data_IF_179262514390
#
_entry.id   IF_179262514390
#
_cell.length_a   1.000
_cell.length_b   1.000
_cell.length_c   1.000
_cell.angle_alpha   90.00
_cell.angle_beta   90.00
_cell.angle_gamma   90.00
#
_symmetry.space_group_name_H-M   'P 1'
#
loop_
_entity.id
_entity.type
_entity.pdbx_description
1 polymer ?
#
# COMPACT_ATOMS: atom_id res chain seq x y z
N UNK A 1 -5.15 -16.94 -19.32
CA UNK A 1 -4.00 -16.73 -18.85
C UNK A 1 -3.56 -15.84 -18.31
N UNK A 2 -3.20 -15.47 -17.53
CA UNK A 2 -2.78 -14.15 -17.08
C UNK A 2 -1.89 -13.41 -17.85
N UNK A 3 -2.21 -12.12 -18.16
CA UNK A 3 -0.87 -11.51 -18.78
C UNK A 3 1.00 -11.96 -18.46
N UNK A 4 0.53 -11.89 -17.42
CA UNK A 4 1.76 -12.00 -16.12
C UNK A 4 2.72 -13.70 -16.80
N UNK A 5 2.33 -14.40 -17.31
CA UNK A 5 2.72 -15.60 -17.16
C UNK A 5 3.51 -15.59 -18.22
N UNK A 6 3.62 -15.28 -19.78
CA UNK A 6 4.59 -14.56 -20.63
C UNK A 6 5.41 -14.19 -20.48
N UNK A 7 5.74 -13.36 -19.08
CA UNK A 7 6.56 -12.26 -18.59
C UNK A 7 7.47 -13.18 -17.31
N UNK A 8 7.32 -14.49 -17.22
CA UNK A 8 7.80 -14.88 -16.25
C UNK A 8 7.83 -14.89 -15.01
N UNK A 9 6.21 -14.85 -14.65
CA UNK A 9 5.77 -14.40 -13.33
C UNK A 9 4.87 -15.39 -13.35
N UNK A 10 4.97 -16.45 -12.29
CA UNK A 10 4.34 -17.44 -11.74
C UNK A 10 2.85 -17.48 -11.30
N UNK A 11 2.09 -17.48 -11.23
CA UNK A 11 0.91 -17.16 -10.79
C UNK A 11 -0.04 -18.34 -10.55
N UNK A 12 -0.77 -17.77 -8.88
CA UNK A 12 -1.31 -18.92 -8.07
C UNK A 12 -2.51 -18.25 -7.45
N UNK A 13 -3.94 -18.52 -7.81
CA UNK A 13 -4.86 -18.23 -7.26
C UNK A 13 -5.56 -18.88 -5.88
N UNK A 14 -5.43 -18.07 -5.03
CA UNK A 14 -5.24 -19.24 -3.95
C UNK A 14 -6.06 -18.19 -2.49
N UNK A 15 -6.81 -18.42 -1.36
CA UNK A 15 -7.34 -17.47 -0.74
C UNK A 15 -6.01 -18.37 0.73
N UNK A 16 -5.63 -17.27 1.77
CA UNK A 16 -4.58 -17.18 3.10
C UNK A 16 -5.47 -18.10 3.65
N UNK A 17 -6.50 -18.73 4.10
CA UNK A 17 -6.73 -19.18 4.66
C UNK A 17 -6.66 -20.70 4.10
N UNK A 18 -6.48 -21.05 2.92
CA UNK A 18 -6.04 -22.47 2.73
C UNK A 18 -4.60 -22.69 3.08
N UNK A 19 -4.78 -22.90 4.44
CA UNK A 19 -3.08 -22.85 4.86
C UNK A 19 -1.96 -24.53 3.77
N UNK A 20 -2.94 -25.11 3.48
CA UNK A 20 -2.45 -26.48 2.74
C UNK A 20 -1.84 -26.17 1.41
N UNK A 21 -2.31 -24.93 0.58
CA UNK A 21 -2.05 -24.43 -0.65
C UNK A 21 -1.21 -23.20 -0.59
N UNK A 22 -1.82 -22.73 0.52
CA UNK A 22 -0.24 -21.59 1.14
C UNK A 22 1.28 -22.59 1.33
N UNK A 23 0.98 -23.77 2.08
CA UNK A 23 2.43 -24.06 2.35
C UNK A 23 3.07 -24.85 1.20
N UNK A 24 2.15 -25.18 0.49
CA UNK A 24 2.74 -25.98 -0.68
C UNK A 24 3.17 -24.94 -1.52
N UNK A 25 2.63 -23.95 -2.04
CA UNK A 25 3.09 -22.80 -2.66
C UNK A 25 4.40 -21.97 -2.19
N UNK A 26 4.78 -21.60 -1.28
CA UNK A 26 6.00 -21.22 -0.75
C UNK A 26 6.78 -22.13 -0.57
N UNK A 27 6.58 -23.80 0.02
CA UNK A 27 7.77 -24.25 -0.19
C UNK A 27 8.29 -25.01 -1.73
N UNK A 28 7.15 -25.08 -2.83
CA UNK A 28 7.25 -25.13 -4.27
C UNK A 28 8.05 -24.48 -5.01
N UNK A 29 8.11 -22.87 -4.72
CA UNK A 29 8.53 -21.65 -4.93
C UNK A 29 10.21 -21.52 -3.89
N UNK A 30 10.30 -21.81 -2.78
CA UNK A 30 10.89 -21.51 -2.30
C UNK A 30 11.87 -20.08 -2.00
N UNK A 31 11.25 -19.30 -1.69
CA UNK A 31 11.16 -17.61 -1.70
C UNK A 31 12.60 -17.34 -0.72
N UNK A 32 13.25 -16.33 -1.24
CA UNK A 32 14.21 -15.80 -0.38
C UNK A 32 13.98 -14.17 0.14
N UNK A 33 12.49 -13.87 -0.58
CA UNK A 33 12.15 -12.54 0.29
C UNK A 33 10.56 -12.73 -0.03
N UNK A 34 10.16 -12.23 0.92
CA UNK A 34 8.25 -12.53 0.96
C UNK A 34 7.82 -10.76 1.02
N UNK A 35 6.83 -10.57 0.03
CA UNK A 35 6.24 -9.22 0.03
C UNK A 35 4.62 -9.79 0.34
N UNK A 36 4.08 -9.75 1.50
CA UNK A 36 2.60 -9.68 1.90
C UNK A 36 1.81 -8.19 1.80
N UNK A 37 1.30 -8.45 0.64
CA UNK A 37 0.31 -7.22 -0.09
C UNK A 37 -1.04 -7.48 0.36
N UNK A 38 -1.96 -9.26 0.32
CA UNK A 38 -2.87 -9.88 0.65
C UNK A 38 -3.79 -9.52 1.50
N UNK A 39 -4.96 -8.96 1.39
CA UNK A 39 -5.70 -8.15 2.82
C UNK A 39 -7.17 -7.96 1.55
N UNK A 40 -8.29 -7.94 2.52
CA UNK A 40 -9.14 -6.93 2.24
C UNK A 40 -9.10 -5.58 2.77
N UNK A 41 -9.47 -4.42 1.84
CA UNK A 41 -8.75 -3.14 1.68
C UNK A 41 -9.56 -2.54 1.54
N UNK A 42 -10.92 -2.61 1.51
CA UNK A 42 -11.83 -1.72 1.86
C UNK A 42 -12.69 -1.38 2.98
N UNK A 43 -12.67 0.15 3.76
CA UNK A 43 -13.22 0.26 5.10
C UNK A 43 -14.99 0.08 4.77
N UNK A 44 -15.20 0.15 3.55
CA UNK A 44 -17.00 0.03 3.66
C UNK A 44 -17.27 -1.42 3.79
N UNK A 45 -16.86 -2.26 3.11
CA UNK A 45 -17.19 -4.00 2.79
C UNK A 45 -16.72 -4.57 4.69
N UNK A 46 -15.87 -3.66 5.32
CA UNK A 46 -15.54 -4.17 6.75
C UNK A 46 -16.47 -3.64 7.38
N UNK A 47 -17.23 -3.37 7.24
CA UNK A 47 -18.84 -2.75 8.34
C UNK A 47 -19.84 -4.12 7.73
N UNK A 48 -19.68 -4.47 6.39
CA UNK A 48 -21.01 -5.19 5.98
C UNK A 48 -20.05 -6.58 6.68
N UNK A 49 -18.80 -7.19 6.06
CA UNK A 49 -18.21 -8.42 6.83
C UNK A 49 -17.28 -7.88 8.02
N UNK A 50 -17.03 -7.66 9.15
CA UNK A 50 -16.41 -7.50 9.74
C UNK A 50 -15.50 -8.82 10.21
N UNK A 51 -15.82 -10.18 10.23
CA UNK A 51 -15.25 -11.14 10.61
C UNK A 51 -14.51 -11.01 9.29
N UNK A 52 -14.81 -11.74 8.02
CA UNK A 52 -14.24 -12.07 7.28
C UNK A 52 -13.09 -10.78 6.79
N UNK A 53 -13.38 -9.48 7.27
CA UNK A 53 -12.22 -8.85 7.28
C UNK A 53 -11.19 -9.25 8.46
N UNK A 54 -11.33 -9.50 9.56
CA UNK A 54 -10.00 -9.87 10.46
C UNK A 54 -9.64 -11.28 10.08
N UNK A 55 -10.64 -12.29 9.33
CA UNK A 55 -9.85 -13.34 9.03
C UNK A 55 -8.65 -13.16 7.45
N UNK A 56 -9.22 -12.65 6.95
CA UNK A 56 -8.01 -12.32 5.94
C UNK A 56 -7.20 -11.42 6.48
N UNK A 57 -6.74 -10.49 7.34
CA UNK A 57 -6.04 -9.34 7.33
C UNK A 57 -5.58 -9.83 8.85
N UNK A 58 -6.12 -10.64 9.74
CA UNK A 58 -4.77 -11.26 11.09
C UNK A 58 -5.09 -12.43 10.81
N UNK A 59 -5.70 -13.27 10.28
CA UNK A 59 -5.23 -14.73 10.22
C UNK A 59 -4.36 -15.51 9.40
N UNK A 60 -4.79 -14.59 8.08
CA UNK A 60 -4.04 -14.80 6.51
C UNK A 60 -2.47 -14.42 6.84
N UNK A 61 -2.10 -12.95 7.71
CA UNK A 61 -1.22 -12.46 7.86
C UNK A 61 -0.74 -13.75 9.04
N UNK A 62 -0.88 -14.37 10.09
CA UNK A 62 -0.22 -15.38 10.75
C UNK A 62 0.29 -17.02 10.11
N UNK A 63 -0.53 -16.92 9.22
CA UNK A 63 -1.22 -18.08 8.21
C UNK A 63 0.48 -18.12 7.68
N UNK A 64 0.59 -16.98 6.68
CA UNK A 64 1.85 -16.89 6.41
C UNK A 64 2.75 -16.64 7.00
N UNK A 65 2.95 -16.04 8.11
CA UNK A 65 4.28 -16.20 9.12
C UNK A 65 4.59 -17.11 9.33
N UNK A 66 3.71 -18.36 10.06
CA UNK A 66 3.73 -19.21 10.14
C UNK A 66 4.40 -20.59 9.24
N UNK A 67 3.66 -20.29 7.93
CA UNK A 67 4.56 -21.31 6.76
C UNK A 67 5.71 -20.61 6.55
N UNK A 68 6.14 -19.52 6.68
CA UNK A 68 7.34 -18.73 6.60
C UNK A 68 8.52 -19.23 7.68
N UNK A 69 8.30 -19.60 8.55
CA UNK A 69 8.69 -20.52 9.47
C UNK A 69 9.81 -21.73 9.40
N UNK A 70 8.87 -22.39 8.23
CA UNK A 70 9.74 -23.41 7.74
C UNK A 70 9.91 -23.43 6.86
N UNK A 71 10.85 -22.45 6.34
CA UNK A 71 11.35 -22.12 4.90
C UNK A 71 12.63 -21.58 4.74
N UNK A 72 13.59 -22.76 5.16
CA UNK A 72 15.17 -21.97 5.70
C UNK A 72 15.79 -20.92 4.65
N UNK A 73 15.20 -20.82 2.98
CA UNK A 73 15.63 -19.99 2.08
C UNK A 73 14.78 -18.35 2.48
N UNK A 74 13.88 -18.41 3.14
CA UNK A 74 13.51 -16.73 3.32
C UNK A 74 14.93 -16.28 4.03
N UNK A 75 15.11 -15.21 3.86
CA UNK A 75 15.76 -13.72 4.75
C UNK A 75 15.70 -12.63 4.75
N UNK A 76 14.21 -12.20 3.92
CA UNK A 76 13.43 -10.78 3.83
C UNK A 76 11.73 -11.04 4.22
N UNK A 77 11.24 -10.71 5.18
CA UNK A 77 9.50 -10.82 4.96
C UNK A 77 9.30 -9.31 5.23
N UNK A 78 8.27 -8.47 4.05
CA UNK A 78 7.87 -7.25 4.33
C UNK A 78 6.57 -7.28 4.46
N UNK A 79 5.72 -7.07 5.22
CA UNK A 79 4.41 -6.80 5.71
C UNK A 79 3.83 -5.63 4.76
N UNK A 80 2.72 -5.44 4.55
CA UNK A 80 2.04 -4.07 4.05
C UNK A 80 1.11 -4.34 4.74
N UNK A 81 0.95 -3.15 5.95
CA UNK A 81 -0.08 -2.91 7.02
C UNK A 81 -1.29 -1.39 6.34
N UNK A 82 -1.27 -0.32 6.76
CA UNK A 82 -1.97 0.91 6.53
C UNK A 82 -1.67 1.82 7.11
N UNK A 83 -1.49 3.11 7.25
CA UNK A 83 -1.66 4.22 7.55
C UNK A 83 -2.24 4.29 8.58
N UNK A 84 -3.47 3.24 8.82
CA UNK A 84 -4.48 3.04 9.41
C UNK A 84 -4.56 2.62 10.26
N UNK A 85 -3.15 1.55 11.06
CA UNK A 85 -3.07 1.02 11.92
C UNK A 85 -2.77 1.51 13.57
N UNK A 86 -2.89 2.98 13.12
CA UNK A 86 -2.79 4.04 14.18
C UNK A 86 -4.14 4.14 14.91
N UNK A 87 -3.63 4.51 16.17
CA UNK A 87 -4.76 5.01 17.04
C UNK A 87 -5.08 6.06 17.13
N UNK A 88 -6.40 6.49 16.18
CA UNK A 88 -6.68 8.29 15.54
C UNK A 88 -6.86 9.20 16.34
N UNK A 89 -5.73 9.86 17.08
CA UNK A 89 -6.50 10.70 17.64
C UNK A 89 -7.19 12.35 17.26
N UNK A 90 -7.28 11.83 15.58
CA UNK A 90 -7.94 13.37 14.62
C UNK A 90 -7.58 14.40 15.15
N UNK A 91 -5.62 14.86 15.44
CA UNK A 91 -4.99 15.47 15.34
C UNK A 91 -3.71 16.48 14.49
N UNK A 92 -2.82 17.22 14.20
CA UNK A 92 -2.30 17.79 13.11
C UNK A 92 -1.03 17.10 13.08
N UNK A 93 -0.98 16.48 14.00
CA UNK A 93 0.95 15.72 13.24
C UNK A 93 0.33 13.97 13.27
N UNK A 94 1.39 14.21 12.30
CA UNK A 94 1.88 12.49 11.68
C UNK A 94 2.13 11.15 12.79
N UNK A 95 1.82 10.15 12.32
CA UNK A 95 2.04 9.41 13.58
C UNK A 95 3.59 8.86 13.49
N UNK A 96 4.35 8.61 14.07
CA UNK A 96 5.67 7.83 14.40
C UNK A 96 5.56 6.19 14.61
N UNK A 97 6.34 5.68 14.49
CA UNK A 97 6.33 4.17 14.52
C UNK A 97 5.84 3.41 15.70
N UNK A 98 6.42 4.20 16.75
CA UNK A 98 6.09 4.19 18.14
C UNK A 98 5.00 4.58 18.90
N UNK A 99 4.19 5.25 17.89
CA UNK A 99 2.76 5.51 18.91
C UNK A 99 1.96 4.44 18.61
N UNK A 100 1.09 4.72 19.57
CA UNK A 100 -0.18 3.52 19.73
C UNK A 100 -0.72 3.30 17.79
N UNK A 101 -1.00 1.90 18.19
CA UNK A 101 -1.95 1.16 17.42
C UNK A 101 -3.23 1.11 17.47
N UNK A 102 -4.29 1.26 16.86
CA UNK A 102 -5.30 1.13 16.79
C UNK A 102 -5.97 1.16 15.54
N UNK A 103 -7.64 1.29 16.11
CA UNK A 103 -8.58 1.52 14.95
C UNK A 103 -10.10 1.29 15.02
N UNK A 104 -10.38 2.77 14.20
CA UNK A 104 -11.91 2.63 14.59
C UNK A 104 -12.49 1.69 14.29
N UNK A 105 -12.12 1.25 12.90
CA UNK A 105 -13.36 0.82 11.99
C UNK A 105 -12.63 -0.41 12.17
N UNK A 106 -13.69 -1.44 11.25
CA UNK A 106 -12.98 -2.91 11.53
C UNK A 106 -11.60 -3.59 10.21
N UNK A 107 -11.49 -2.83 9.33
CA UNK A 107 -10.55 -2.63 8.64
C UNK A 107 -9.23 -1.93 9.23
N UNK A 108 -9.18 -1.04 9.66
CA UNK A 108 -8.43 -0.22 10.84
C UNK A 108 -7.76 -1.00 12.06
N UNK A 109 -8.68 -1.54 12.34
CA UNK A 109 -8.33 -2.29 13.29
C UNK A 109 -8.00 -3.44 13.28
N UNK A 110 -8.12 -4.18 12.39
CA UNK A 110 -7.39 -5.46 11.89
C UNK A 110 -6.19 -5.27 11.50
N UNK A 111 -6.18 -3.99 10.44
CA UNK A 111 -4.34 -3.84 10.32
C UNK A 111 -3.36 -3.37 11.71
N UNK A 112 -3.88 -2.51 13.04
CA UNK A 112 -3.22 -2.68 13.94
C UNK A 112 -2.95 -4.29 14.67
N UNK A 113 -4.01 -5.37 14.43
CA UNK A 113 -3.78 -6.63 14.87
C UNK A 113 -3.09 -7.31 14.05
N UNK A 114 -2.99 -7.22 12.69
CA UNK A 114 -1.57 -7.45 11.57
C UNK A 114 -0.29 -7.21 12.20
N UNK A 115 -0.19 -5.74 12.49
CA UNK A 115 0.93 -5.43 13.24
C UNK A 115 1.45 -5.63 14.44
N UNK A 116 0.40 -6.34 15.50
CA UNK A 116 0.45 -6.95 16.59
C UNK A 116 1.24 -8.43 16.41
N UNK A 117 0.74 -8.83 15.59
CA UNK A 117 1.04 -10.42 15.14
C UNK A 117 2.47 -10.18 14.18
N UNK A 118 2.76 -9.27 13.86
CA UNK A 118 3.98 -9.36 12.81
C UNK A 118 4.80 -9.12 13.83
N UNK A 119 4.78 -8.01 15.09
CA UNK A 119 5.88 -7.99 16.20
C UNK A 119 5.96 -9.34 17.11
N UNK A 120 5.35 -10.12 17.06
CA UNK A 120 4.97 -11.24 18.63
C UNK A 120 5.72 -12.08 17.81
N UNK A 121 5.34 -12.80 16.17
CA UNK A 121 6.27 -13.40 15.49
C UNK A 121 7.82 -13.12 15.37
N UNK A 122 7.75 -11.84 15.33
CA UNK A 122 9.55 -11.40 15.21
C UNK A 122 10.56 -11.04 16.48
N UNK A 123 9.20 -11.59 17.69
CA UNK A 123 9.99 -11.58 19.10
C UNK A 123 10.02 -13.05 19.19
N UNK A 124 8.94 -13.74 18.70
CA UNK A 124 9.27 -15.36 19.14
C UNK A 124 9.39 -16.19 18.37
N UNK A 125 10.01 -16.19 17.07
CA UNK A 125 10.44 -16.97 16.12
C UNK A 125 11.56 -16.40 15.16
N UNK A 126 11.47 -15.28 15.02
CA UNK A 126 12.63 -14.16 14.25
C UNK A 126 13.35 -13.48 15.28
N UNK A 127 13.55 -13.86 16.41
CA UNK A 127 13.82 -13.37 17.13
C UNK A 127 15.45 -12.34 16.72
N UNK A 128 15.77 -11.49 16.89
CA UNK A 128 17.34 -10.53 16.48
C UNK A 128 17.89 -11.23 17.19
N UNK A 129 18.19 -11.77 18.17
CA UNK A 129 18.89 -12.51 19.07
C UNK A 129 19.34 -14.18 18.40
N UNK A 130 18.53 -14.50 17.73
CA UNK A 130 18.54 -15.94 17.63
C UNK A 130 18.87 -15.70 15.63
N UNK A 131 19.30 -14.41 15.19
CA UNK A 131 19.33 -14.84 14.01
C UNK A 131 20.97 -15.46 13.62
N UNK A 132 20.92 -15.89 12.22
CA UNK A 132 22.36 -16.65 12.21
C UNK A 132 22.37 -17.82 12.80
N UNK A 133 21.73 -18.10 14.04
CA UNK A 133 22.06 -19.52 14.78
C UNK A 133 20.54 -20.18 14.72
N UNK A 134 19.57 -19.95 14.74
CA UNK A 134 18.15 -20.67 14.20
C UNK A 134 17.55 -20.03 12.99
N UNK A 135 17.66 -19.31 12.51
CA UNK A 135 16.56 -18.54 11.22
C UNK A 135 17.48 -17.75 10.86
N UNK A 136 17.71 -17.21 9.56
CA UNK A 136 17.89 -15.96 8.66
C UNK A 136 17.28 -14.89 8.48
N UNK A 137 16.08 -14.78 8.96
CA UNK A 137 15.00 -14.12 8.31
C UNK A 137 14.70 -12.71 9.40
N UNK A 138 14.98 -11.32 8.01
CA UNK A 138 14.48 -10.17 8.72
C UNK A 138 13.24 -10.00 8.62
N UNK A 139 12.47 -9.50 9.42
CA UNK A 139 10.90 -9.18 9.40
C UNK A 139 10.42 -7.92 9.77
N UNK A 140 9.93 -6.80 8.83
CA UNK A 140 9.30 -5.61 8.55
C UNK A 140 8.23 -5.33 8.54
N UNK A 141 7.46 -4.60 9.01
CA UNK A 141 5.94 -4.10 8.77
C UNK A 141 6.28 -3.11 7.65
N UNK A 142 5.42 -2.56 6.73
CA UNK A 142 5.58 -1.03 6.01
C UNK A 142 3.91 -0.55 5.90
N UNK A 143 4.14 0.71 6.88
CA UNK A 143 3.04 1.28 6.92
C UNK A 143 2.66 2.49 5.52
N UNK A 144 1.67 2.56 4.63
CA UNK A 144 1.21 3.06 3.91
C UNK A 144 -0.21 3.67 3.61
N UNK A 145 -0.41 4.88 3.21
CA UNK A 145 -2.23 4.98 2.79
C UNK A 145 -1.97 6.03 1.35
N UNK A 146 -3.17 6.05 1.32
CA UNK A 146 -3.49 6.93 0.18
C UNK A 146 -2.89 6.77 -1.44
N UNK A 147 -2.73 5.77 -1.69
CA UNK A 147 -2.04 5.30 -2.46
C UNK A 147 -2.81 5.36 -3.72
N UNK A 148 -2.05 6.15 -4.82
CA UNK A 148 -2.75 6.30 -6.31
C UNK A 148 -2.39 6.38 -7.28
N UNK A 149 -2.63 5.67 -8.67
CA UNK A 149 -1.93 5.61 -9.79
C UNK A 149 -3.14 5.04 -11.02
N UNK A 150 -2.18 4.51 -11.94
CA UNK A 150 -2.93 4.12 -13.04
C UNK A 150 -3.25 2.47 -12.94
N UNK A 151 -4.23 1.85 -13.30
CA UNK A 151 -4.66 0.32 -13.18
C UNK A 151 -5.01 0.28 -11.86
N UNK A 152 -5.30 1.37 -11.02
CA UNK A 152 -6.61 1.16 -10.10
C UNK A 152 -7.99 1.19 -10.87
N UNK A 153 -8.65 0.36 -10.69
CA UNK A 153 -10.31 0.19 -10.77
C UNK A 153 -10.86 -0.24 -9.37
N UNK A 154 -10.54 -0.31 -8.22
CA UNK A 154 -11.15 -0.34 -7.33
C UNK A 154 -12.55 0.72 -7.04
N UNK A 155 -13.90 0.34 -7.00
CA UNK A 155 -14.80 0.95 -6.43
C UNK A 155 -14.37 1.72 -5.00
N UNK A 156 -15.59 2.71 -4.86
CA UNK A 156 -15.22 3.30 -3.31
C UNK A 156 -13.88 4.01 -3.66
N UNK A 157 -13.35 4.71 -4.79
CA UNK A 157 -11.88 5.39 -4.73
C UNK A 157 -11.82 6.70 -5.75
N UNK A 158 -11.55 7.38 -4.78
CA UNK A 158 -11.42 8.82 -5.77
C UNK A 158 -10.80 9.00 -7.04
N UNK A 159 -9.54 8.41 -7.20
CA UNK A 159 -8.98 8.62 -8.48
C UNK A 159 -9.66 7.91 -9.44
N UNK A 160 -10.10 6.51 -9.49
CA UNK A 160 -10.95 5.49 -10.23
C UNK A 160 -12.25 6.15 -10.24
N UNK A 161 -12.84 6.66 -9.35
CA UNK A 161 -14.15 7.13 -9.45
C UNK A 161 -14.38 8.13 -10.60
N UNK A 162 -13.41 9.52 -10.60
CA UNK A 162 -13.09 10.82 -11.28
C UNK A 162 -12.52 10.24 -12.52
N UNK A 163 -11.58 8.85 -13.35
CA UNK A 163 -11.54 8.69 -14.43
C UNK A 163 -12.12 8.12 -15.11
N UNK A 164 -13.38 7.36 -14.35
CA UNK A 164 -14.26 6.75 -14.98
C UNK A 164 -15.29 7.47 -15.40
N UNK A 165 -15.87 8.67 -14.35
CA UNK A 165 -16.83 9.42 -14.76
C UNK A 165 -16.61 10.56 -16.26
N UNK A 166 -14.98 10.62 -15.81
CA UNK A 166 -14.50 11.67 -17.43
C UNK A 166 -14.52 10.92 -18.52
N UNK A 167 -14.10 9.77 -18.55
CA UNK A 167 -13.93 9.13 -19.45
C UNK A 167 -15.56 8.34 -20.43
N UNK A 168 -16.22 8.45 -18.71
CA UNK A 168 -17.83 8.50 -19.47
C UNK A 168 -18.51 9.67 -19.92
N UNK A 169 -17.89 10.44 -19.71
CA UNK A 169 -18.18 12.22 -19.92
C UNK A 169 -19.84 12.27 -19.04
N UNK A 170 -19.64 11.32 -17.84
CA UNK A 170 -20.30 11.96 -16.76
C UNK A 170 -19.92 12.70 -15.67
N UNK A 171 -20.47 13.63 -14.57
CA UNK A 171 -20.38 14.32 -13.64
C UNK A 171 -19.51 13.49 -12.50
N UNK A 172 -18.74 13.10 -11.25
CA UNK A 172 -18.19 12.65 -10.47
C UNK A 172 -18.72 13.44 -9.29
N UNK A 173 -19.21 12.32 -8.50
CA UNK A 173 -19.67 12.90 -7.21
C UNK A 173 -18.80 12.95 -5.78
N UNK A 174 -18.29 14.10 -5.72
CA UNK A 174 -17.57 14.09 -4.16
C UNK A 174 -18.09 14.25 -3.22
N UNK A 175 -17.77 13.05 -1.94
CA UNK A 175 -18.58 13.21 -0.77
C UNK A 175 -18.08 14.04 0.84
N UNK A 176 -16.61 14.05 0.26
CA UNK A 176 -15.82 15.03 1.29
C UNK A 176 -14.79 15.93 0.58
N UNK A 177 -15.21 16.92 -0.07
CA UNK A 177 -14.32 18.07 -0.66
C UNK A 177 -13.16 18.66 0.38
N UNK A 178 -13.66 18.26 1.30
CA UNK A 178 -12.32 19.33 2.34
C UNK A 178 -11.32 18.53 3.25
N UNK A 179 -11.91 17.09 2.58
CA UNK A 179 -10.82 16.08 3.16
C UNK A 179 -9.37 16.33 2.90
N UNK A 180 -8.22 16.32 4.26
CA UNK A 180 -7.35 16.59 3.42
C UNK A 180 -6.61 14.93 3.73
N UNK A 181 -5.39 14.70 2.65
CA UNK A 181 -5.09 13.17 2.48
C UNK A 181 -3.77 13.49 1.96
N UNK A 182 -3.21 12.74 2.68
CA UNK A 182 -1.08 12.56 1.85
C UNK A 182 -1.24 12.09 0.63
N UNK A 183 -1.78 12.06 -0.47
CA UNK A 183 -1.84 11.55 -2.04
C UNK A 183 -0.36 11.17 -2.23
N UNK A 184 0.03 10.06 -3.04
CA UNK A 184 0.95 9.80 -3.02
C UNK A 184 1.01 8.38 -4.46
N UNK A 185 1.89 8.32 -5.53
CA UNK A 185 2.12 7.71 -6.57
C UNK A 185 2.34 6.03 -5.88
N UNK A 186 1.74 5.03 -6.78
CA UNK A 186 2.08 3.77 -6.17
C UNK A 186 3.17 3.43 -6.27
N UNK A 187 4.52 3.93 -7.05
CA UNK A 187 5.32 3.53 -6.95
C UNK A 187 6.68 4.34 -5.86
N UNK A 188 6.09 5.43 -4.89
CA UNK A 188 6.64 5.87 -3.68
C UNK A 188 6.51 4.67 -2.81
N UNK A 189 5.53 4.31 -2.23
CA UNK A 189 5.77 3.05 -1.15
C UNK A 189 6.44 1.85 -1.75
N UNK A 190 6.38 1.32 -3.03
CA UNK A 190 6.98 0.59 -3.47
C UNK A 190 8.07 0.57 -3.84
N UNK A 191 8.77 1.45 -3.93
CA UNK A 191 10.44 1.57 -3.87
C UNK A 191 10.44 1.64 -2.26
N UNK A 192 10.36 2.21 -1.61
CA UNK A 192 10.36 2.12 0.12
C UNK A 192 10.52 0.67 0.48
N UNK A 193 9.05 -0.38 0.13
CA UNK A 193 9.29 -1.72 0.38
C UNK A 193 10.42 -2.36 -0.16
N UNK A 194 10.63 -2.34 -1.29
CA UNK A 194 12.40 -2.78 -2.18
C UNK A 194 13.15 -2.59 -1.55
N UNK A 195 13.26 -1.57 -1.17
CA UNK A 195 14.65 -0.26 -0.23
C UNK A 195 14.57 -1.58 0.76
N UNK A 196 14.05 -1.88 1.69
CA UNK A 196 13.11 -2.06 3.27
C UNK A 196 14.12 -3.78 2.68
N UNK A 197 12.92 -4.19 1.71
CA UNK A 197 13.03 -5.59 1.39
C UNK A 197 14.95 -6.02 1.09
N UNK A 198 15.38 -5.01 0.51
CA UNK A 198 16.95 -5.04 0.63
C UNK A 198 17.68 -4.88 1.72
N UNK A 199 17.64 -4.19 2.46
CA UNK A 199 18.01 -3.91 3.42
C UNK A 199 17.89 -4.74 4.87
N UNK A 200 16.85 -5.42 4.53
CA UNK A 200 16.47 -6.93 5.52
C UNK A 200 17.11 -7.82 5.03
N UNK A 201 17.55 -8.11 3.63
CA UNK A 201 18.20 -9.39 3.51
C UNK A 201 19.80 -9.61 3.17
N UNK A 202 20.50 -8.17 3.49
CA UNK A 202 21.29 -7.95 3.35
C UNK A 202 21.89 -7.69 5.13
N UNK A 203 21.05 -6.91 6.05
CA UNK A 203 21.51 -6.69 7.02
C UNK A 203 20.50 -7.43 8.29
N UNK A 204 19.40 -7.86 7.55
CA UNK A 204 18.61 -8.45 8.73
C UNK A 204 17.34 -8.14 9.53
N UNK A 205 17.91 -8.07 10.99
CA UNK A 205 16.81 -7.45 12.29
C UNK A 205 17.32 -6.07 12.24
N UNK A 206 18.59 -5.47 11.76
CA UNK A 206 18.79 -4.09 12.14
C UNK A 206 17.53 -3.39 11.67
N UNK A 207 16.59 -3.83 10.52
CA UNK A 207 15.93 -3.26 9.66
C UNK A 207 14.18 -3.93 9.85
N UNK A 208 14.37 -4.93 11.00
CA UNK A 208 13.31 -5.80 11.06
C UNK A 208 12.31 -5.17 12.40
N UNK A 209 11.95 -3.99 11.77
CA UNK A 209 10.93 -3.34 12.38
C UNK A 209 9.83 -2.21 12.37
N UNK A 210 8.84 -1.85 11.96
CA UNK A 210 7.67 -0.88 11.22
C UNK A 210 7.98 -0.02 10.73
N UNK A 211 8.09 0.44 9.81
CA UNK A 211 7.76 1.56 8.73
C UNK A 211 7.30 2.46 8.00
N UNK A 212 7.28 3.83 8.65
CA UNK A 212 5.92 4.41 7.32
C UNK A 212 6.77 5.19 6.31
N UNK A 213 5.84 5.11 5.51
CA UNK A 213 6.16 5.45 3.82
C UNK A 213 4.82 6.75 3.05
N UNK A 214 5.46 7.35 3.43
CA UNK A 214 4.32 8.85 2.69
C UNK A 214 5.02 10.20 2.48
N UNK A 215 4.18 10.71 1.67
CA UNK A 215 4.70 12.30 0.75
C UNK A 215 4.79 13.09 2.02
N UNK A 216 5.86 13.95 1.13
CA UNK A 216 6.26 15.26 2.10
C UNK A 216 4.75 16.00 2.54
N UNK A 217 4.32 16.37 3.96
CA UNK A 217 3.42 17.24 4.39
C UNK A 217 3.07 18.14 3.88
N UNK A 218 3.98 19.52 3.23
CA UNK A 218 3.68 20.01 1.96
C UNK A 218 2.80 19.57 1.06
N UNK A 219 2.59 18.49 0.79
CA UNK A 219 1.96 17.95 0.02
C UNK A 219 0.73 17.25 0.04
N UNK A 220 0.18 17.44 1.15
CA UNK A 220 -1.16 16.98 1.48
C UNK A 220 -1.89 18.03 1.12
N UNK A 221 -2.95 17.44 -0.02
CA UNK A 221 -3.79 18.49 -0.28
C UNK A 221 -5.30 17.85 -0.23
N UNK A 222 -6.36 18.81 0.13
CA UNK A 222 -7.70 18.30 0.11
C UNK A 222 -8.31 17.75 -1.01
N UNK A 223 -9.50 17.27 -1.36
CA UNK A 223 -10.09 16.11 -2.49
C UNK A 223 -10.49 17.43 -3.66
N UNK A 224 -10.56 18.45 -3.03
CA UNK A 224 -11.28 19.35 -3.92
C UNK A 224 -9.76 19.91 -4.75
N UNK A 225 -8.54 19.45 -4.23
CA UNK A 225 -7.65 20.35 -4.86
C UNK A 225 -7.35 19.47 -6.01
N UNK A 226 -7.36 18.04 -5.44
CA UNK A 226 -7.28 16.48 -6.48
C UNK A 226 -8.07 16.80 -7.80
N UNK A 227 -9.77 17.06 -7.47
CA UNK A 227 -10.51 17.38 -8.54
C UNK A 227 -10.28 18.55 -9.47
N UNK A 228 -9.73 19.77 -9.18
CA UNK A 228 -9.61 21.02 -9.69
C UNK A 228 -8.38 20.87 -10.66
N UNK A 229 -7.06 19.97 -10.02
CA UNK A 229 -6.13 19.47 -10.70
C UNK A 229 -6.86 18.69 -12.07
N UNK A 230 -7.43 17.76 -11.99
CA UNK A 230 -7.85 16.76 -12.86
C UNK A 230 -8.33 17.52 -14.05
N UNK A 231 -9.19 18.56 -13.61
CA UNK A 231 -10.13 18.82 -14.34
C UNK A 231 -9.16 19.81 -15.80
N UNK A 232 -8.06 20.05 -14.83
CA UNK A 232 -7.05 21.63 -15.58
C UNK A 232 -6.24 20.07 -16.71
N UNK A 233 -5.75 18.77 -16.38
CA UNK A 233 -5.53 17.50 -16.92
C UNK A 233 -6.31 16.78 -18.21
N UNK A 234 -7.65 17.24 -17.89
CA UNK A 234 -8.86 16.75 -18.69
C UNK A 234 -9.91 18.00 -19.12
N UNK A 235 -9.21 18.29 -20.24
CA UNK A 235 -10.07 19.84 -21.24
C UNK A 235 -11.45 19.51 -20.99
N UNK A 236 -11.93 17.68 -21.48
CA UNK A 236 -13.16 17.43 -21.77
C UNK A 236 -14.23 17.45 -20.73
N UNK A 237 -13.73 17.70 -19.13
CA UNK A 237 -13.95 17.12 -18.07
C UNK A 237 -15.06 17.64 -18.19
N UNK A 238 -16.64 17.00 -17.58
CA UNK A 238 -18.06 17.10 -17.32
C UNK A 238 -18.12 17.62 -15.63
N UNK A 239 -16.59 17.81 -15.44
CA UNK A 239 -16.88 18.67 -13.85
C UNK A 239 -17.41 17.48 -12.48
N UNK A 240 -17.89 18.25 -11.50
CA UNK A 240 -18.28 17.10 -10.74
C UNK A 240 -19.70 17.82 -9.85
N UNK A 241 -20.18 17.03 -8.80
CA UNK A 241 -21.27 17.41 -7.70
C UNK A 241 -20.71 16.93 -6.48
N UNK A 242 -21.44 17.88 -5.58
CA UNK A 242 -21.30 17.04 -4.25
C UNK A 242 -22.69 16.04 -3.71
N UNK A 243 -22.08 14.94 -3.37
CA UNK A 243 -22.82 13.59 -2.72
C UNK A 243 -23.15 14.78 -1.32
N UNK A 244 -24.60 14.53 -1.31
CA UNK A 244 -25.64 14.78 0.23
C UNK A 244 -26.01 14.05 0.77
N UNK A 245 -25.59 12.13 0.72
CA UNK A 245 -25.77 11.24 1.19
C UNK A 245 -25.42 10.92 2.38
N UNK A 246 -25.78 10.55 3.40
CA UNK A 246 -25.44 9.84 4.65
C UNK A 246 -24.15 8.87 4.60
N UNK A 247 -23.41 9.13 5.07
CA UNK A 247 -21.64 8.63 4.80
C UNK A 247 -21.26 8.18 5.77
N UNK A 248 -20.19 6.89 6.21
CA UNK A 248 -20.10 5.98 7.24
C UNK A 248 -18.53 7.32 7.25
N UNK A 249 -18.63 7.75 8.89
CA UNK A 249 -17.16 8.11 9.51
C UNK A 249 -16.30 7.87 8.72
N UNK A 250 -15.39 8.77 8.18
CA UNK A 250 -14.02 8.60 7.38
C UNK A 250 -13.03 9.89 8.32
N UNK A 251 -11.85 9.67 8.63
CA UNK A 251 -10.79 10.19 9.14
C UNK A 251 -10.54 11.68 8.50
N UNK A 252 -10.75 12.91 9.62
CA UNK A 252 -10.97 13.86 8.76
C UNK A 252 -9.23 14.20 8.31
N UNK A 253 -8.68 13.49 8.91
CA UNK A 253 -7.07 13.96 8.47
C UNK A 253 -6.06 12.80 8.98
N UNK A 254 -5.00 12.15 8.60
CA UNK A 254 -3.99 11.23 8.83
C UNK A 254 -3.03 11.16 8.06
N UNK A 255 -1.72 11.67 8.60
CA UNK A 255 -0.62 11.56 7.80
C UNK A 255 0.39 10.54 9.08
N UNK A 256 1.51 9.75 8.24
CA UNK A 256 2.92 9.69 8.73
C UNK A 256 3.89 10.66 9.24
N UNK A 257 4.54 10.18 9.96
CA UNK A 257 6.17 10.97 10.14
C UNK A 257 6.91 10.19 9.27
N UNK A 258 7.80 10.52 8.55
CA UNK A 258 8.93 9.57 7.76
C UNK A 258 10.08 9.71 8.05
N UNK A 259 10.15 10.69 8.97
CA UNK A 259 11.51 10.51 9.65
C UNK A 259 12.28 9.76 9.68
N UNK A 260 11.88 8.18 10.17
CA UNK A 260 12.92 7.30 10.09
C UNK A 260 13.34 6.61 8.86
N UNK A 261 12.13 6.28 7.47
CA UNK A 261 12.74 6.17 6.34
C UNK A 261 13.67 7.05 6.03
N UNK A 262 13.84 7.83 5.98
CA UNK A 262 14.39 8.83 5.37
C UNK A 262 15.82 8.98 5.88
N UNK A 263 15.96 8.88 7.08
CA UNK A 263 17.32 9.42 8.44
C UNK A 263 17.73 7.80 8.22
N UNK A 264 17.23 6.56 8.17
CA UNK A 264 17.92 5.49 8.23
C UNK A 264 17.79 4.37 6.77
N UNK A 265 17.04 4.69 6.13
CA UNK A 265 16.98 3.98 4.63
C UNK A 265 17.37 4.80 3.50
N UNK A 266 17.47 5.85 3.77
CA UNK A 266 17.75 6.76 2.88
C UNK A 266 16.41 6.96 1.96
N UNK A 267 15.32 6.53 2.07
CA UNK A 267 14.17 6.71 1.22
C UNK A 267 13.72 8.19 1.16
N UNK A 268 13.34 9.26 0.30
CA UNK A 268 12.46 9.80 0.28
C UNK A 268 11.44 9.49 -0.88
N UNK A 269 10.92 10.80 -1.13
CA UNK A 269 9.66 11.02 -2.09
C UNK A 269 9.63 11.40 -3.22
N UNK A 270 9.77 10.86 -4.34
CA UNK A 270 9.99 11.19 -6.08
C UNK A 270 9.08 12.34 -6.20
N UNK A 271 8.03 11.81 -6.47
CA UNK A 271 7.22 12.82 -7.51
C UNK A 271 5.87 13.50 -6.45
N UNK A 272 6.37 14.93 -6.59
CA UNK A 272 5.08 15.55 -6.09
C UNK A 272 3.68 15.08 -6.51
N UNK A 273 2.83 15.79 -6.08
CA UNK A 273 1.39 15.19 -6.44
C UNK A 273 0.71 15.79 -8.07
N UNK A 274 1.77 17.00 -7.80
CA UNK A 274 1.04 17.50 -9.20
C UNK A 274 1.53 16.32 -10.47
N UNK A 275 2.94 16.23 -10.36
CA UNK A 275 3.41 15.13 -11.05
C UNK A 275 2.57 14.06 -11.04
N UNK A 276 2.59 13.15 -9.81
CA UNK A 276 1.73 11.90 -10.10
C UNK A 276 0.05 12.18 -10.35
N UNK A 277 -0.58 12.71 -10.18
CA UNK A 277 -1.96 13.38 -11.28
C UNK A 277 -1.36 13.11 -12.56
N UNK A 278 -0.25 14.23 -13.43
CA UNK A 278 0.34 13.93 -14.85
C UNK A 278 0.33 12.29 -14.93
N UNK A 279 1.12 11.90 -14.17
CA UNK A 279 1.49 10.56 -14.21
C UNK A 279 0.27 9.33 -14.52
N UNK A 280 -0.69 9.80 -13.20
CA UNK A 280 -1.97 9.08 -13.75
C UNK A 280 -2.80 9.30 -14.98
N UNK A 281 -3.01 10.85 -15.26
CA UNK A 281 -3.52 11.14 -16.39
C UNK A 281 -2.85 10.68 -17.95
N UNK A 282 -1.43 10.37 -17.77
CA UNK A 282 -0.78 10.18 -19.21
C UNK A 282 -0.73 8.45 -18.96
N UNK A 283 -0.94 7.93 -18.06
CA UNK A 283 -1.07 6.13 -18.10
C UNK A 283 -2.57 6.14 -18.73
N UNK A 284 -3.67 6.48 -18.25
CA UNK A 284 -4.98 6.04 -18.61
C UNK A 284 -4.91 6.60 -19.82
N UNK A 285 -4.67 7.88 -20.49
CA UNK A 285 -4.58 8.42 -21.59
C UNK A 285 -3.41 7.41 -22.79
N UNK A 286 -2.65 6.87 -22.17
CA UNK A 286 -2.03 5.75 -23.34
C UNK A 286 -2.55 4.48 -23.64
N UNK A 287 -3.36 3.94 -22.51
CA UNK A 287 -4.16 2.84 -22.36
C UNK A 287 -5.47 2.76 -23.74
N UNK A 288 -5.77 4.39 -22.86
CA UNK A 288 -7.20 4.54 -24.01
C UNK A 288 -6.67 4.14 -25.69
N UNK A 289 -5.39 4.45 -26.25
CA UNK A 289 -4.45 4.73 -27.32
C UNK A 289 -4.67 3.13 -27.74
N UNK A 290 -4.99 2.23 -27.33
CA UNK A 290 -5.06 0.69 -27.02
C UNK A 290 -3.33 0.15 -26.74
N UNK A 291 -2.54 1.12 -26.30
CA UNK A 291 -1.22 0.60 -26.03
C UNK A 291 -0.94 -0.50 -25.27
N UNK A 292 0.00 -1.42 -24.93
CA UNK A 292 -0.18 -2.67 -24.18
C UNK A 292 -0.05 -2.34 -23.10
N UNK A 293 -1.23 -2.41 -21.81
CA UNK A 293 -0.88 -2.09 -20.40
C UNK A 293 0.73 -2.36 -19.75
N UNK A 294 1.34 -3.34 -19.69
CA UNK A 294 2.27 -3.82 -19.60
C UNK A 294 3.37 -2.81 -19.83
N UNK A 295 3.49 -2.62 -21.13
CA UNK A 295 4.64 -1.77 -21.73
C UNK A 295 4.20 0.01 -21.18
N UNK A 296 2.82 0.02 -21.04
CA UNK A 296 2.62 1.55 -20.20
C UNK A 296 3.40 1.32 -18.95
N UNK A 297 3.12 0.19 -18.18
CA UNK A 297 3.72 0.33 -16.59
C UNK A 297 5.13 0.01 -16.71
N UNK A 298 5.68 -0.54 -17.68
CA UNK A 298 7.20 -0.75 -17.88
C UNK A 298 7.85 0.42 -18.01
N UNK A 299 7.47 1.46 -19.00
CA UNK A 299 7.58 2.98 -19.16
C UNK A 299 7.83 3.77 -17.68
N UNK A 300 6.66 3.31 -16.98
CA UNK A 300 6.27 4.33 -15.78
C UNK A 300 6.87 3.86 -14.97
N UNK A 301 8.00 2.83 -14.78
CA UNK A 301 9.04 2.25 -13.49
C UNK A 301 9.82 3.12 -14.22
N UNK A 302 10.26 2.78 -15.42
CA UNK A 302 11.28 3.38 -15.99
C UNK A 302 11.90 5.05 -15.54
N UNK A 303 10.21 5.50 -16.11
CA UNK A 303 10.29 7.11 -15.99
C UNK A 303 10.54 7.85 -14.33
N UNK A 304 9.69 6.51 -13.50
CA UNK A 304 10.65 6.70 -12.02
C UNK A 304 12.08 6.52 -11.52
N UNK A 305 12.26 5.11 -11.80
CA UNK A 305 13.82 4.84 -11.54
C UNK A 305 14.61 6.29 -12.42
N UNK A 306 14.76 6.64 -13.49
CA UNK A 306 15.02 7.85 -14.13
C UNK A 306 15.37 9.39 -12.70
N UNK A 307 14.06 9.58 -12.52
CA UNK A 307 13.62 10.80 -11.41
C UNK A 307 14.56 10.16 -9.99
N UNK A 308 14.35 8.88 -9.41
CA UNK A 308 15.30 8.58 -8.48
C UNK A 308 16.77 8.61 -8.06
N UNK A 309 17.25 8.34 -9.42
CA UNK A 309 18.80 8.65 -10.00
C UNK A 309 19.30 10.31 -10.13
N UNK A 310 18.21 11.35 -10.23
CA UNK A 310 18.31 12.73 -10.44
C UNK A 310 18.11 12.98 -8.71
N UNK A 311 18.17 12.73 -8.08
CA UNK A 311 18.20 13.43 -6.20
C UNK A 311 19.19 12.51 -5.61
#
# INVERSE_FOLDING_TARGET
MSDFEGHGIKTTIGNLSDEQLLRSVVNDFNPEVVFHLAAQPIVRKSYEDPVATYVDNVIGTARLLEVSKGIPSIRAIVLITTDKCYDNKEWDWGYREIDALGGYDPYSASKACAEIVSASYRQSFFNPKDYGIHHQVGLATARAGNVIGGGDWARDRLIPDIIKAFQSGEKVEIRNPHAIRPWQHVLEPLHGYMLLAERLYESGPKYGEAWNFGPDDTDAKPVSWIVEAFEKLWPDSPGVVLDKGANPHEASYLKLDCSKAKNRLGWEPVWDLAMTLKKIQEWYSLVDTGMPVFEVCLTQIEKFERSLNMI
#
